data_IF_599396221929
#
_entry.id   IF_599396221929
#
_cell.length_a   1.000
_cell.length_b   1.000
_cell.length_c   1.000
_cell.angle_alpha   90.00
_cell.angle_beta   90.00
_cell.angle_gamma   90.00
#
_symmetry.space_group_name_H-M   'P 1'
#
loop_
_entity.id
_entity.type
_entity.pdbx_description
1 polymer ?
#
# COMPACT_ATOMS: atom_id res chain seq x y z
N UNK A 1 -8.20 -80.49 -9.89
CA UNK A 1 -6.75 -79.24 -10.12
C UNK A 1 -7.57 -78.72 -9.82
N UNK A 2 -6.68 -78.35 -8.39
CA UNK A 2 -6.92 -77.14 -7.45
C UNK A 2 -6.29 -75.80 -8.27
N UNK A 3 -7.65 -75.22 -8.64
CA UNK A 3 -7.12 -73.87 -9.53
C UNK A 3 -6.45 -73.05 -8.18
N UNK A 4 -5.26 -72.38 -8.59
CA UNK A 4 -4.73 -71.23 -8.12
C UNK A 4 -5.07 -70.19 -8.66
N UNK A 5 -6.35 -69.77 -8.12
CA UNK A 5 -6.50 -68.23 -8.13
C UNK A 5 -5.11 -67.50 -7.76
N UNK A 6 -4.44 -66.73 -9.00
CA UNK A 6 -3.90 -65.73 -8.50
C UNK A 6 -4.73 -64.61 -8.59
N UNK A 7 -4.71 -64.61 -7.18
CA UNK A 7 -5.36 -62.93 -6.17
C UNK A 7 -3.98 -61.84 -6.92
N UNK A 8 -4.15 -61.37 -7.64
CA UNK A 8 -3.33 -60.28 -8.29
C UNK A 8 -3.88 -59.01 -6.98
N UNK A 9 -3.00 -59.04 -5.93
CA UNK A 9 -2.98 -57.99 -5.42
C UNK A 9 -2.64 -56.83 -5.84
N UNK A 10 -3.42 -55.99 -6.53
CA UNK A 10 -3.38 -55.06 -6.75
C UNK A 10 -3.07 -54.05 -5.53
N UNK A 11 -1.69 -53.66 -5.26
CA UNK A 11 -1.60 -52.81 -4.22
C UNK A 11 -1.20 -51.44 -4.78
N UNK A 12 -3.10 -51.04 -4.71
CA UNK A 12 -3.21 -50.03 -3.91
C UNK A 12 -2.17 -49.48 -3.53
N UNK A 13 -0.95 -48.33 -3.81
CA UNK A 13 -0.31 -47.77 -3.06
C UNK A 13 -1.16 -46.49 -2.61
N UNK A 14 -1.59 -46.54 -1.47
CA UNK A 14 -2.27 -45.55 -0.79
C UNK A 14 -1.48 -44.60 -0.74
N UNK A 15 -1.73 -43.52 -1.56
CA UNK A 15 -1.29 -42.30 -1.21
C UNK A 15 -1.38 -41.73 0.10
N UNK A 16 -0.19 -41.89 0.64
CA UNK A 16 -0.17 -40.64 2.18
C UNK A 16 -0.74 -39.48 1.90
N UNK A 17 -1.86 -38.99 2.34
CA UNK A 17 -2.25 -37.23 2.07
C UNK A 17 -1.62 -36.73 3.11
N UNK A 18 -1.55 -37.26 4.22
CA UNK A 18 -0.56 -36.36 5.42
C UNK A 18 0.67 -35.59 5.09
N UNK A 19 1.91 -36.19 4.05
CA UNK A 19 2.67 -35.34 3.75
C UNK A 19 2.32 -34.20 2.62
N UNK A 20 1.31 -34.79 2.00
CA UNK A 20 0.64 -33.66 0.82
C UNK A 20 0.28 -32.35 1.61
N UNK A 21 -0.93 -32.70 2.26
CA UNK A 21 -1.86 -31.84 3.72
C UNK A 21 -0.52 -30.87 4.10
N UNK A 22 0.52 -31.40 4.73
CA UNK A 22 1.29 -30.82 5.62
C UNK A 22 1.96 -29.47 4.27
N UNK A 23 2.52 -30.09 2.96
CA UNK A 23 2.93 -28.63 2.43
C UNK A 23 2.02 -27.76 2.05
N UNK A 24 0.77 -28.48 1.79
CA UNK A 24 -0.36 -27.07 1.28
C UNK A 24 -0.66 -26.40 2.55
N UNK A 25 -0.84 -26.90 3.81
CA UNK A 25 -0.63 -25.91 5.34
C UNK A 25 0.07 -25.07 4.88
N UNK A 26 1.11 -25.60 5.08
CA UNK A 26 2.77 -24.89 5.10
C UNK A 26 2.89 -23.57 3.86
N UNK A 27 2.80 -24.06 2.71
CA UNK A 27 2.11 -23.11 1.58
C UNK A 27 0.92 -21.46 1.96
N UNK A 28 -0.20 -22.54 2.41
CA UNK A 28 -1.15 -21.40 3.17
C UNK A 28 -0.71 -20.06 3.85
N UNK A 29 0.06 -21.05 5.01
CA UNK A 29 0.40 -20.16 6.07
C UNK A 29 1.51 -18.83 5.77
N UNK A 30 3.04 -19.71 4.53
CA UNK A 30 3.65 -18.46 4.21
C UNK A 30 3.12 -17.40 3.12
N UNK A 31 1.75 -17.58 2.34
CA UNK A 31 0.88 -16.85 1.46
C UNK A 31 0.40 -16.14 2.64
N UNK A 32 -0.15 -16.55 3.42
CA UNK A 32 -0.79 -15.40 4.56
C UNK A 32 -0.13 -14.64 5.38
N UNK A 33 0.96 -14.82 5.58
CA UNK A 33 2.25 -14.08 6.26
C UNK A 33 2.55 -13.21 5.16
N UNK A 34 2.99 -13.45 3.92
CA UNK A 34 3.41 -12.87 2.55
C UNK A 34 2.68 -11.70 2.12
N UNK A 35 1.12 -12.17 1.87
CA UNK A 35 -0.26 -11.37 1.59
C UNK A 35 0.47 -9.69 2.00
N UNK A 36 0.03 -9.45 3.23
CA UNK A 36 -0.13 -8.02 4.10
C UNK A 36 1.52 -7.28 3.39
N UNK A 37 2.76 -8.38 3.15
CA UNK A 37 3.71 -7.42 2.80
C UNK A 37 3.81 -7.08 1.24
N UNK A 38 2.84 -7.72 -0.15
CA UNK A 38 3.06 -7.12 -1.14
C UNK A 38 2.13 -5.92 -1.29
N UNK A 39 0.97 -5.65 -0.16
CA UNK A 39 0.07 -4.27 -0.31
C UNK A 39 0.74 -3.26 0.65
N UNK A 40 2.22 -3.54 0.60
CA UNK A 40 2.79 -2.14 0.90
C UNK A 40 2.41 -1.14 0.61
N UNK A 41 1.42 -0.60 0.44
CA UNK A 41 1.11 0.93 0.56
C UNK A 41 1.76 1.61 2.08
N UNK A 42 2.37 2.57 2.02
CA UNK A 42 2.91 3.53 2.92
C UNK A 42 1.63 3.55 3.78
N UNK A 43 1.93 3.09 4.80
CA UNK A 43 0.92 3.61 5.98
C UNK A 43 0.85 4.85 6.44
N UNK A 44 0.07 5.54 6.56
CA UNK A 44 -0.51 6.71 7.11
C UNK A 44 -1.57 7.36 7.49
N UNK A 45 -2.08 7.64 8.46
CA UNK A 45 -2.48 8.21 9.21
C UNK A 45 -2.98 8.87 9.11
N UNK A 46 -3.83 10.13 7.95
CA UNK A 46 -3.89 10.90 7.99
C UNK A 46 -4.99 11.90 8.40
N UNK A 47 -4.82 13.18 8.54
CA UNK A 47 -5.77 13.94 9.25
C UNK A 47 -6.75 13.68 8.97
N UNK A 48 -7.97 14.02 9.72
CA UNK A 48 -9.95 13.44 9.76
C UNK A 48 -9.96 14.85 9.23
N UNK A 49 -10.92 15.15 8.42
CA UNK A 49 -11.55 15.94 8.10
C UNK A 49 -13.22 15.91 7.50
N UNK A 50 -13.82 17.01 8.03
CA UNK A 50 -15.31 16.73 7.25
C UNK A 50 -15.38 16.41 5.48
N UNK A 51 -14.62 17.55 5.22
CA UNK A 51 -14.26 17.54 3.24
C UNK A 51 -13.63 15.97 2.74
N UNK A 52 -14.36 15.34 1.56
CA UNK A 52 -13.83 14.22 1.11
C UNK A 52 -13.73 14.89 -0.49
N UNK A 53 -12.49 14.78 -1.17
CA UNK A 53 -12.32 14.45 -2.12
C UNK A 53 -11.82 13.26 -2.46
N UNK A 54 -12.32 12.21 -3.57
CA UNK A 54 -12.27 11.24 -3.88
C UNK A 54 -10.66 11.47 -5.26
N UNK A 55 -9.82 10.79 -4.54
CA UNK A 55 -8.57 11.06 -5.85
C UNK A 55 -8.93 9.92 -6.70
N UNK A 56 -8.80 10.28 -7.99
CA UNK A 56 -8.83 9.01 -9.07
C UNK A 56 -7.73 8.47 -9.26
N UNK A 57 -7.41 7.61 -9.69
CA UNK A 57 -6.40 6.62 -9.61
C UNK A 57 -4.92 7.50 -10.48
N UNK A 58 -5.22 8.38 -11.67
CA UNK A 58 -4.21 9.20 -12.25
C UNK A 58 -3.18 10.26 -12.16
N UNK A 59 -3.69 10.40 -10.40
CA UNK A 59 -2.93 11.74 -10.13
C UNK A 59 -1.97 11.43 -9.05
N UNK A 60 -0.97 12.25 -8.98
CA UNK A 60 0.33 12.36 -8.55
C UNK A 60 0.04 12.45 -7.34
N UNK A 61 0.65 11.77 -6.05
CA UNK A 61 0.54 11.74 -4.33
C UNK A 61 1.88 11.90 -3.86
N UNK A 62 1.97 12.93 -3.40
CA UNK A 62 3.65 12.89 -2.33
C UNK A 62 2.66 12.45 -1.14
N UNK A 63 3.09 11.41 -0.39
CA UNK A 63 3.09 10.73 0.97
C UNK A 63 4.10 11.52 1.98
N UNK A 64 4.00 11.84 3.07
CA UNK A 64 5.10 11.91 4.52
C UNK A 64 4.88 11.00 5.69
N UNK A 65 5.18 10.58 5.86
CA UNK A 65 4.67 8.90 7.04
C UNK A 65 5.26 9.87 8.26
N UNK A 66 5.01 8.78 9.50
CA UNK A 66 5.19 8.65 10.45
C UNK A 66 6.86 9.23 10.86
N UNK A 67 7.25 8.83 10.17
CA UNK A 67 8.92 9.18 9.95
C UNK A 67 10.02 9.99 9.50
N UNK A 68 8.46 10.86 9.08
CA UNK A 68 8.97 12.28 8.49
C UNK A 68 9.77 11.66 7.14
N UNK A 69 9.72 11.09 6.26
CA UNK A 69 9.89 10.31 4.98
C UNK A 69 9.14 10.39 3.84
N UNK A 70 9.52 11.59 2.11
CA UNK A 70 8.31 11.71 1.71
C UNK A 70 8.71 10.71 0.58
N UNK A 71 7.53 10.46 0.34
CA UNK A 71 7.26 9.56 -1.04
C UNK A 71 6.55 9.65 -2.07
N UNK A 72 6.87 9.95 -3.06
CA UNK A 72 6.30 10.10 -4.13
C UNK A 72 5.93 8.58 -5.12
N UNK A 73 4.40 8.90 -5.10
CA UNK A 73 3.29 7.52 -5.46
C UNK A 73 4.08 6.35 -4.36
N UNK A 74 5.41 5.38 -4.74
CA UNK A 74 5.20 4.39 -3.34
C UNK A 74 6.96 4.54 -3.38
N UNK A 75 7.84 5.98 -3.95
CA UNK A 75 9.21 5.78 -4.15
C UNK A 75 9.51 6.37 -3.13
N UNK A 76 10.67 6.32 -2.43
CA UNK A 76 10.87 7.62 -1.24
C UNK A 76 11.93 8.23 -2.47
N UNK A 77 11.88 10.23 -1.73
CA UNK A 77 12.30 10.93 -2.59
C UNK A 77 12.71 11.69 -1.32
N UNK A 78 13.95 12.63 -1.51
CA UNK A 78 13.87 13.50 -1.12
C UNK A 78 13.46 14.94 -1.35
N UNK A 79 13.07 15.55 -0.32
CA UNK A 79 12.87 16.76 -0.44
C UNK A 79 13.34 17.47 -1.35
N UNK A 80 14.52 17.73 -1.54
CA UNK A 80 15.02 18.38 -2.55
C UNK A 80 15.23 18.21 -3.83
N UNK A 81 14.85 16.67 -4.33
CA UNK A 81 14.54 16.22 -5.51
C UNK A 81 13.02 16.13 -6.05
N UNK A 82 11.85 16.63 -4.83
CA UNK A 82 10.85 15.76 -4.90
C UNK A 82 10.44 17.32 -6.15
N UNK A 83 11.06 18.30 -6.30
CA UNK A 83 9.88 19.08 -7.38
C UNK A 83 10.83 18.69 -8.56
N UNK A 84 11.85 17.94 -8.95
CA UNK A 84 12.28 17.83 -10.33
C UNK A 84 11.71 16.18 -10.61
N UNK A 85 11.56 15.40 -9.53
CA UNK A 85 10.89 14.43 -9.87
C UNK A 85 9.45 14.66 -10.24
N UNK A 86 8.47 14.94 -9.92
CA UNK A 86 7.07 15.49 -9.76
C UNK A 86 7.28 16.18 -11.36
N UNK A 87 7.98 17.55 -11.70
CA UNK A 87 8.43 17.88 -12.96
C UNK A 87 8.19 17.30 -14.25
N UNK A 88 9.26 16.42 -13.95
CA UNK A 88 9.22 14.99 -15.04
C UNK A 88 8.18 13.83 -15.58
N UNK A 89 7.66 13.31 -14.11
CA UNK A 89 6.03 13.02 -14.06
C UNK A 89 5.02 13.71 -14.68
N UNK A 90 4.82 14.91 -14.39
CA UNK A 90 3.74 16.04 -14.75
C UNK A 90 3.85 16.55 -16.07
N UNK A 91 3.72 15.69 -17.09
CA UNK A 91 3.61 16.42 -18.59
C UNK A 91 2.49 17.29 -18.90
N UNK A 92 1.94 18.12 -18.04
CA UNK A 92 0.45 18.76 -18.54
C UNK A 92 0.67 20.23 -16.93
N UNK A 93 0.14 21.53 -18.10
CA UNK A 93 0.23 22.63 -17.00
C UNK A 93 -0.36 22.58 -16.20
N UNK A 94 -1.66 21.53 -15.78
CA UNK A 94 -2.69 21.67 -14.94
C UNK A 94 -2.78 20.68 -14.25
N UNK A 95 -1.68 19.74 -13.61
CA UNK A 95 -2.14 18.47 -12.75
C UNK A 95 -1.98 19.11 -11.68
N UNK A 96 -2.75 18.65 -10.80
CA UNK A 96 -3.33 18.57 -8.95
C UNK A 96 -2.42 17.42 -8.43
N UNK A 97 -1.25 18.38 -7.62
CA UNK A 97 -0.58 16.86 -6.76
C UNK A 97 -1.51 16.95 -5.75
N UNK A 98 -1.79 15.97 -5.37
CA UNK A 98 -1.99 15.60 -3.70
C UNK A 98 -1.24 15.32 -2.64
N UNK A 99 -1.41 15.91 -1.95
CA UNK A 99 -0.57 15.51 -1.04
C UNK A 99 -1.14 15.02 0.66
N UNK A 100 -0.41 14.07 1.28
CA UNK A 100 -1.11 13.06 2.25
C UNK A 100 0.03 13.15 3.10
N UNK A 101 -0.49 13.38 4.53
CA UNK A 101 0.29 13.78 5.15
C UNK A 101 -0.01 12.83 6.52
N UNK A 102 0.69 12.29 7.64
CA UNK A 102 0.55 11.71 8.79
C UNK A 102 -0.01 12.11 9.81
N UNK A 103 -0.68 12.29 10.40
CA UNK A 103 -1.39 13.23 11.59
C UNK A 103 -0.48 13.78 12.44
N UNK A 104 0.33 12.70 12.98
CA UNK A 104 1.86 13.27 13.93
C UNK A 104 2.65 13.46 13.44
N UNK A 105 2.62 14.12 11.97
CA UNK A 105 3.68 14.96 11.41
C UNK A 105 3.62 16.47 11.53
N UNK A 106 5.07 16.51 12.20
CA UNK A 106 5.06 18.46 12.34
C UNK A 106 4.77 19.44 11.16
N UNK A 107 3.85 20.22 11.78
CA UNK A 107 3.61 21.38 10.66
C UNK A 107 4.79 21.90 10.37
N UNK A 108 5.82 22.37 10.67
CA UNK A 108 6.70 22.64 9.99
C UNK A 108 7.91 21.51 8.92
N UNK A 109 7.11 20.27 8.93
CA UNK A 109 8.00 19.45 7.93
C UNK A 109 7.06 19.55 6.83
N UNK A 110 5.52 19.35 6.88
CA UNK A 110 4.21 19.66 6.31
C UNK A 110 4.38 21.25 5.42
N UNK A 111 4.93 22.21 6.08
CA UNK A 111 5.09 23.30 5.40
C UNK A 111 6.76 23.41 4.50
N UNK A 112 7.55 22.42 4.85
CA UNK A 112 8.98 22.26 3.97
C UNK A 112 8.29 21.52 2.79
N UNK A 113 7.89 21.03 2.87
CA UNK A 113 7.05 20.25 1.77
C UNK A 113 6.50 20.65 0.48
N UNK A 114 5.05 21.91 1.37
CA UNK A 114 4.49 22.74 0.37
C UNK A 114 4.89 23.22 -0.31
N UNK A 115 6.41 24.08 0.51
CA UNK A 115 7.10 25.11 -0.09
C UNK A 115 8.02 24.65 -1.34
N UNK A 116 8.10 23.25 -1.04
CA UNK A 116 9.28 22.72 -2.02
C UNK A 116 8.41 22.48 -3.24
N UNK A 117 7.25 22.62 -3.27
CA UNK A 117 6.45 21.68 -4.34
C UNK A 117 6.21 23.21 -4.95
N UNK A 118 5.93 24.26 -4.36
CA UNK A 118 5.64 25.57 -4.66
C UNK A 118 6.69 26.36 -5.61
N UNK A 119 7.47 26.01 -5.01
CA UNK A 119 9.26 26.64 -5.87
C UNK A 119 9.30 25.93 -7.15
N UNK A 120 8.48 24.30 -6.99
CA UNK A 120 8.93 23.62 -8.52
C UNK A 120 7.27 24.28 -9.41
N UNK A 121 6.70 25.16 -9.14
CA UNK A 121 5.68 25.34 -10.12
C UNK A 121 4.68 25.03 -10.10
N UNK A 122 4.40 24.18 -9.15
CA UNK A 122 3.71 23.49 -8.66
C UNK A 122 2.65 24.43 -7.97
N UNK A 123 1.00 25.01 -8.36
CA UNK A 123 0.00 26.30 -7.33
C UNK A 123 -0.59 24.90 -6.86
N UNK A 124 -1.01 23.63 -7.63
CA UNK A 124 -2.33 23.29 -7.22
C UNK A 124 -2.37 22.31 -6.47
N UNK A 125 -2.32 22.10 -4.85
CA UNK A 125 -1.58 21.15 -4.05
C UNK A 125 -3.04 21.07 -3.38
N UNK A 126 -3.44 19.56 -3.42
CA UNK A 126 -4.83 19.34 -2.80
C UNK A 126 -4.16 18.17 -0.94
N UNK A 127 -4.65 18.82 -0.16
CA UNK A 127 -4.53 17.81 1.04
C UNK A 127 -5.52 16.55 0.86
N UNK A 128 -4.90 15.46 1.03
CA UNK A 128 -6.20 14.57 1.07
C UNK A 128 -6.08 14.50 2.74
N UNK A 129 -7.41 13.70 3.62
CA UNK A 129 -8.00 13.94 4.15
C UNK A 129 -9.24 12.77 4.81
N UNK A 130 -8.90 12.36 5.70
CA UNK A 130 -9.92 11.20 5.82
C UNK A 130 -11.63 11.55 6.56
N UNK A 131 -12.67 10.90 6.24
CA UNK A 131 -13.59 11.92 6.65
C UNK A 131 -13.46 11.39 8.74
N UNK A 132 -14.66 12.13 9.13
CA UNK A 132 -14.33 11.72 10.25
C UNK A 132 -15.95 10.52 10.60
N UNK A 133 -15.08 9.56 10.97
CA UNK A 133 -16.07 8.62 11.47
C UNK A 133 -17.37 8.48 12.34
N UNK A 134 -18.45 9.05 11.99
CA UNK A 134 -19.29 9.22 13.61
C UNK A 134 -19.01 8.41 14.93
N UNK A 135 -18.22 7.58 14.93
CA UNK A 135 -18.01 6.42 16.11
C UNK A 135 -17.20 6.98 16.96
N UNK A 136 -16.75 8.32 17.03
CA UNK A 136 -15.81 9.41 17.89
C UNK A 136 -16.99 10.38 19.04
N UNK A 137 -18.38 10.06 18.39
CA UNK A 137 -19.66 10.76 19.09
C UNK A 137 -20.28 9.86 20.69
N UNK A 138 -19.13 9.01 21.10
CA UNK A 138 -20.14 8.41 22.05
C UNK A 138 -18.66 8.48 23.70
N UNK A 139 -18.32 9.25 23.31
CA UNK A 139 -17.35 9.46 24.67
C UNK A 139 -17.50 10.16 25.48
#
# INVERSE_FOLDING_TARGET
MPQLSKSTQTSLSEINMVPFVDVVLVLLIIFMITAPILQSGIEVDVPKTRTIKDISQDRLVVTVDKAQRVYLGNDPVNIRQLGAKIREQLKGANQSVFLRCDETVPFGIFASVVDALRVSGINNISIVTEPLTERARTQ
#
